data_IF_248956190627
#
_entry.id   IF_248956190627
#
_cell.length_a   1.000
_cell.length_b   1.000
_cell.length_c   1.000
_cell.angle_alpha   90.00
_cell.angle_beta   90.00
_cell.angle_gamma   90.00
#
_symmetry.space_group_name_H-M   'P 1'
#
loop_
_entity.id
_entity.type
_entity.pdbx_description
1 polymer ?
#
# COMPACT_ATOMS: atom_id res chain seq x y z
N UNK A 1 -5.64 -39.89 28.91
CA UNK A 1 -4.89 -38.45 28.01
C UNK A 1 -5.49 -39.02 26.82
N UNK A 2 -6.55 -38.52 26.02
CA UNK A 2 -7.01 -38.63 24.63
C UNK A 2 -6.07 -37.99 24.13
N UNK A 3 -5.10 -39.09 23.10
CA UNK A 3 -4.51 -38.71 22.06
C UNK A 3 -5.39 -39.14 20.39
N UNK A 4 -6.10 -37.67 20.28
CA UNK A 4 -6.11 -37.92 19.43
C UNK A 4 -6.05 -37.87 17.64
N UNK A 5 -6.21 -39.24 17.49
CA UNK A 5 -5.49 -40.08 16.30
C UNK A 5 -5.69 -39.19 14.80
N UNK A 6 -4.58 -37.99 14.92
CA UNK A 6 -4.90 -37.13 14.01
C UNK A 6 -3.79 -37.82 12.64
N UNK A 7 -4.76 -37.94 11.77
CA UNK A 7 -4.02 -39.14 10.71
C UNK A 7 -2.83 -37.80 9.70
N UNK A 8 -1.60 -38.67 9.70
CA UNK A 8 -0.19 -37.80 9.36
C UNK A 8 -0.42 -37.02 8.23
N UNK A 9 -1.58 -37.63 7.52
CA UNK A 9 -1.69 -36.31 5.96
C UNK A 9 -2.23 -35.34 6.82
N UNK A 10 -2.66 -34.79 7.59
CA UNK A 10 -3.86 -33.74 8.35
C UNK A 10 -2.72 -33.24 8.51
N UNK A 11 -1.60 -33.40 9.89
CA UNK A 11 -0.60 -32.69 10.47
C UNK A 11 0.39 -32.26 9.27
N UNK A 12 0.60 -33.09 8.11
CA UNK A 12 1.65 -32.38 7.00
C UNK A 12 0.77 -31.79 6.16
N UNK A 13 -0.67 -31.59 5.83
CA UNK A 13 -1.55 -30.76 5.38
C UNK A 13 -1.46 -29.52 5.84
N UNK A 14 -1.64 -29.37 7.29
CA UNK A 14 -1.79 -28.35 7.94
C UNK A 14 -0.07 -27.70 8.25
N UNK A 15 0.59 -28.29 8.41
CA UNK A 15 2.18 -28.01 8.02
C UNK A 15 2.01 -26.61 7.38
N UNK A 16 1.88 -26.79 5.45
CA UNK A 16 1.94 -26.25 4.47
C UNK A 16 0.87 -24.70 4.56
N UNK A 17 -0.45 -25.33 4.85
CA UNK A 17 -1.25 -24.13 4.55
C UNK A 17 -1.18 -23.34 5.91
N UNK A 18 -0.86 -23.56 7.11
CA UNK A 18 -0.33 -22.68 7.89
C UNK A 18 0.43 -21.96 7.82
N UNK A 19 1.61 -21.96 7.19
CA UNK A 19 2.67 -20.81 6.68
C UNK A 19 2.19 -20.33 5.63
N UNK A 20 1.54 -20.89 4.19
CA UNK A 20 1.03 -19.89 3.59
C UNK A 20 -0.07 -18.86 3.92
N UNK A 21 -0.97 -19.56 4.74
CA UNK A 21 -2.05 -18.23 5.45
C UNK A 21 -1.37 -17.69 5.98
N UNK A 22 -0.35 -17.82 6.71
CA UNK A 22 0.39 -16.71 7.57
C UNK A 22 1.30 -15.87 6.46
N UNK A 23 1.81 -15.93 5.46
CA UNK A 23 2.26 -15.02 4.86
C UNK A 23 1.14 -14.12 4.03
N UNK A 24 -0.42 -14.55 4.07
CA UNK A 24 -1.29 -13.86 3.38
C UNK A 24 -1.40 -12.91 3.87
N UNK A 25 -1.77 -13.39 5.14
CA UNK A 25 -2.31 -12.29 6.25
C UNK A 25 -1.71 -11.29 6.84
N UNK A 26 0.28 -11.30 6.83
CA UNK A 26 1.07 -10.85 7.55
C UNK A 26 1.51 -9.79 6.42
N UNK A 27 1.49 -10.02 5.23
CA UNK A 27 1.77 -9.11 4.12
C UNK A 27 0.91 -8.08 4.09
N UNK A 28 2.01 -6.99 4.58
CA UNK A 28 1.51 -5.58 4.56
C UNK A 28 1.02 -4.82 3.13
N UNK A 29 -0.16 -4.03 2.56
CA UNK A 29 -0.50 -3.76 1.39
C UNK A 29 -1.15 -2.61 1.36
N UNK A 30 -0.56 -1.67 0.09
CA UNK A 30 -1.12 -0.65 -0.05
C UNK A 30 -1.71 -0.52 -1.13
N UNK A 31 -2.79 0.03 -0.83
CA UNK A 31 -3.46 0.56 -1.66
C UNK A 31 -3.94 2.55 -2.43
N UNK A 32 -3.35 2.47 -3.50
CA UNK A 32 -4.03 3.66 -3.68
C UNK A 32 -5.10 3.75 -4.56
N UNK A 33 -6.64 4.26 -4.77
CA UNK A 33 -7.66 4.95 -5.33
C UNK A 33 -7.73 5.56 -5.76
N UNK A 34 -7.53 6.00 -7.10
CA UNK A 34 -8.14 7.45 -7.81
C UNK A 34 -9.44 7.72 -8.25
N UNK A 35 -10.22 8.58 -7.83
CA UNK A 35 -11.81 8.85 -7.84
C UNK A 35 -11.82 9.08 -9.33
N UNK A 36 -13.40 8.55 -9.86
CA UNK A 36 -13.91 8.54 -11.13
C UNK A 36 -13.87 9.57 -11.49
N UNK A 37 -14.02 10.85 -10.92
CA UNK A 37 -14.04 12.16 -10.90
C UNK A 37 -13.13 12.78 -11.61
N UNK A 38 -12.23 12.17 -11.63
CA UNK A 38 -10.72 12.64 -11.62
C UNK A 38 -10.94 12.87 -13.50
N UNK A 39 -10.08 13.65 -14.66
CA UNK A 39 -9.91 14.20 -15.59
C UNK A 39 -8.64 13.73 -16.04
N UNK A 40 -7.55 13.79 -15.17
CA UNK A 40 -6.47 13.32 -15.81
C UNK A 40 -6.00 11.75 -15.20
N UNK A 41 -4.78 11.56 -16.23
CA UNK A 41 -3.78 10.63 -16.33
C UNK A 41 -2.65 10.64 -14.99
N UNK A 42 -2.74 9.73 -14.12
CA UNK A 42 -1.92 10.17 -13.15
C UNK A 42 -0.55 9.04 -13.43
N UNK A 43 0.86 9.71 -13.87
CA UNK A 43 1.36 8.86 -14.14
C UNK A 43 2.07 8.52 -12.47
N UNK A 44 2.41 7.13 -11.94
CA UNK A 44 2.75 6.76 -10.70
C UNK A 44 4.42 5.93 -10.61
N UNK A 45 5.02 6.16 -9.65
CA UNK A 45 6.35 5.43 -9.15
C UNK A 45 6.23 5.01 -8.21
N UNK A 46 6.10 3.40 -7.89
CA UNK A 46 6.26 2.87 -6.70
C UNK A 46 7.95 3.09 -5.91
N UNK A 47 8.24 3.13 -4.93
CA UNK A 47 9.71 2.97 -4.37
C UNK A 47 9.76 2.16 -3.13
N UNK A 48 9.68 0.91 -3.59
CA UNK A 48 9.56 -0.38 -2.04
C UNK A 48 10.61 -0.83 -1.90
N UNK A 49 11.88 -0.12 -0.78
CA UNK A 49 12.77 -0.18 -0.80
C UNK A 49 13.95 -1.03 -2.36
N UNK A 50 14.22 -0.26 -2.92
CA UNK A 50 14.73 0.26 -3.78
C UNK A 50 14.01 -0.72 -5.63
N UNK A 51 12.93 -1.17 -4.94
CA UNK A 51 12.20 -1.95 -6.48
C UNK A 51 11.04 -0.93 -6.29
N UNK A 52 11.60 0.05 -7.73
CA UNK A 52 10.85 1.23 -8.28
C UNK A 52 10.24 0.17 -9.58
N UNK A 53 8.91 0.42 -9.81
CA UNK A 53 8.28 0.65 -10.69
C UNK A 53 7.34 1.36 -11.29
N UNK A 54 7.13 1.91 -12.22
CA UNK A 54 6.46 3.10 -13.02
C UNK A 54 5.25 2.57 -14.00
N UNK A 55 3.90 3.20 -13.18
CA UNK A 55 2.54 2.73 -13.55
C UNK A 55 2.35 4.14 -14.44
N UNK A 56 0.97 3.80 -14.97
CA UNK A 56 0.07 4.75 -15.16
C UNK A 56 -1.78 4.47 -14.49
N UNK A 57 -2.11 5.09 -13.97
CA UNK A 57 -3.41 5.39 -13.66
C UNK A 57 -4.39 6.08 -14.31
N UNK A 58 -5.36 5.97 -14.48
CA UNK A 58 -6.57 6.32 -15.35
C UNK A 58 -7.47 6.80 -14.20
N UNK A 59 -8.33 7.62 -14.23
CA UNK A 59 -9.18 7.96 -13.46
C UNK A 59 -10.52 6.31 -12.97
N UNK A 60 -10.66 6.46 -11.88
CA UNK A 60 -11.76 4.98 -11.46
C UNK A 60 -10.87 3.99 -10.64
N UNK A 61 -8.89 3.72 -11.72
CA UNK A 61 -8.13 2.67 -11.08
C UNK A 61 -7.91 2.55 -9.61
N UNK A 62 -7.11 1.48 -9.70
CA UNK A 62 -6.26 1.47 -8.27
C UNK A 62 -5.03 0.96 -8.45
N UNK A 63 -4.14 1.05 -8.18
CA UNK A 63 -2.81 1.01 -8.09
C UNK A 63 -2.52 0.06 -6.34
N UNK A 64 -1.69 -1.29 -6.15
CA UNK A 64 -1.12 -1.29 -5.22
C UNK A 64 0.23 -1.64 -5.12
N UNK A 65 0.58 -1.86 -3.90
CA UNK A 65 2.17 -2.25 -3.93
C UNK A 65 2.31 -3.14 -2.32
N UNK A 66 3.12 -3.77 -2.01
CA UNK A 66 3.40 -4.80 -1.05
C UNK A 66 4.55 -4.63 -0.35
N UNK A 67 4.33 -4.09 1.07
CA UNK A 67 5.77 -3.76 1.58
C UNK A 67 5.79 -5.57 2.27
N UNK A 68 7.14 -5.46 2.93
CA UNK A 68 8.16 -6.61 3.63
C UNK A 68 7.17 -7.11 5.15
N UNK A 69 6.95 -7.97 5.52
CA UNK A 69 6.64 -9.06 6.59
C UNK A 69 7.31 -8.55 7.47
N UNK A 70 8.71 -8.40 7.45
CA UNK A 70 9.38 -8.17 8.54
C UNK A 70 10.85 -6.89 7.70
N UNK A 71 10.01 -5.89 7.82
CA UNK A 71 10.72 -5.01 7.69
C UNK A 71 12.46 -4.41 8.40
N UNK A 72 13.36 -4.35 7.49
CA UNK A 72 14.68 -4.02 8.22
C UNK A 72 14.22 -1.96 8.94
N UNK A 73 14.98 -1.70 9.77
CA UNK A 73 15.22 -0.29 10.46
C UNK A 73 15.16 0.76 8.95
N UNK A 74 15.81 0.50 8.01
CA UNK A 74 15.59 1.09 6.84
C UNK A 74 14.48 0.76 5.56
N UNK A 75 13.79 0.13 6.29
CA UNK A 75 12.48 -0.04 4.82
C UNK A 75 11.85 1.37 4.75
N UNK A 76 11.38 1.57 3.45
CA UNK A 76 11.07 2.72 3.10
C UNK A 76 9.88 2.17 2.25
N UNK A 77 8.84 2.56 1.82
CA UNK A 77 7.71 2.72 1.07
C UNK A 77 7.27 3.91 0.33
N UNK A 78 7.95 4.37 -0.92
CA UNK A 78 7.57 5.84 -1.75
C UNK A 78 6.74 5.45 -2.53
N UNK A 79 5.57 6.46 -2.78
CA UNK A 79 4.60 6.56 -4.02
C UNK A 79 4.96 8.09 -4.33
N UNK A 80 5.25 8.55 -5.03
CA UNK A 80 5.37 9.58 -5.87
C UNK A 80 4.49 9.62 -7.34
N UNK A 81 3.64 10.35 -7.68
CA UNK A 81 3.16 10.70 -8.67
C UNK A 81 2.46 11.95 -9.06
N UNK A 82 2.15 12.17 -10.35
CA UNK A 82 2.26 13.50 -11.18
C UNK A 82 1.50 12.93 -12.28
N UNK A 83 0.60 14.52 -12.40
CA UNK A 83 -0.28 15.25 -14.02
C UNK A 83 0.74 15.22 -14.89
N UNK A 84 0.56 15.63 -16.27
CA UNK A 84 0.65 16.22 -17.17
C UNK A 84 0.27 17.86 -16.90
N UNK A 85 -0.61 18.35 -15.83
CA UNK A 85 -0.46 19.73 -15.79
C UNK A 85 -0.21 19.70 -14.50
N UNK A 86 0.89 19.54 -14.22
CA UNK A 86 2.06 19.98 -13.18
C UNK A 86 1.87 19.80 -11.60
N UNK A 87 0.61 19.14 -11.84
CA UNK A 87 0.21 18.00 -10.17
C UNK A 87 1.50 17.14 -9.78
N UNK A 88 2.59 17.36 -8.52
CA UNK A 88 3.72 16.43 -8.49
C UNK A 88 2.86 15.96 -6.93
N UNK A 89 3.44 15.12 -6.21
CA UNK A 89 3.35 14.78 -4.96
C UNK A 89 3.76 13.87 -4.31
N UNK A 90 4.37 13.39 -3.21
CA UNK A 90 5.22 12.15 -2.73
C UNK A 90 4.74 11.99 -1.40
N UNK A 91 4.70 10.90 -1.25
CA UNK A 91 4.39 10.36 0.11
C UNK A 91 5.34 9.23 0.46
N UNK A 92 5.66 9.16 1.70
CA UNK A 92 6.90 8.20 2.18
C UNK A 92 5.55 7.60 3.25
N UNK A 93 4.91 5.78 2.79
CA UNK A 93 3.97 5.75 3.25
C UNK A 93 5.11 4.60 4.83
N UNK A 94 4.50 4.37 5.84
CA UNK A 94 4.83 3.10 6.55
C UNK A 94 3.53 2.18 6.52
N UNK A 95 3.90 1.26 6.01
CA UNK A 95 3.03 -0.27 5.90
C UNK A 95 2.96 -0.51 7.44
N UNK A 96 1.22 -1.12 7.97
CA UNK A 96 0.86 -2.08 9.04
C UNK A 96 0.32 -3.54 8.48
N UNK A 97 1.71 -4.12 9.51
CA UNK A 97 1.21 -5.69 9.15
C UNK A 97 0.19 -6.23 9.66
N UNK A 98 -0.48 -7.15 8.96
CA UNK A 98 -1.93 -7.78 8.91
C UNK A 98 -3.21 -6.66 8.74
N UNK A 99 -2.72 -5.54 7.90
CA UNK A 99 -3.84 -4.87 7.28
C UNK A 99 -3.31 -4.20 5.94
N UNK A 100 -4.45 -4.34 5.33
CA UNK A 100 -4.42 -3.08 3.65
C UNK A 100 -4.53 -1.93 4.38
N UNK A 101 -3.69 -0.80 3.55
CA UNK A 101 -4.21 0.98 4.02
C UNK A 101 -4.70 1.05 2.67
N UNK A 102 -5.85 1.79 2.81
CA UNK A 102 -6.76 2.11 1.67
C UNK A 102 -6.09 3.87 1.90
N UNK A 103 -5.82 3.84 0.57
CA UNK A 103 -5.57 5.70 0.37
C UNK A 103 -6.41 5.99 -0.75
N UNK A 104 -7.03 7.00 -0.79
CA UNK A 104 -8.05 7.92 -1.77
C UNK A 104 -7.52 9.28 -2.29
N UNK A 105 -7.38 8.72 -3.87
CA UNK A 105 -6.97 10.73 -4.08
C UNK A 105 -8.15 10.97 -5.03
N UNK A 106 -8.30 12.29 -4.68
CA UNK A 106 -9.39 12.76 -5.28
C UNK A 106 -9.67 13.19 -6.89
N UNK A 107 -10.61 13.90 -7.18
CA UNK A 107 -10.94 14.51 -8.95
C UNK A 107 -9.30 14.80 -9.07
N UNK A 108 -8.58 15.72 -8.51
CA UNK A 108 -7.49 16.81 -8.35
C UNK A 108 -6.32 15.29 -8.57
N UNK A 109 -6.42 14.28 -8.09
CA UNK A 109 -5.84 13.52 -7.86
C UNK A 109 -4.60 14.02 -6.38
N UNK A 110 -5.20 14.73 -5.32
CA UNK A 110 -4.96 14.76 -3.87
C UNK A 110 -5.12 13.82 -3.38
N UNK A 111 -4.65 14.12 -2.37
CA UNK A 111 -5.00 13.20 -0.95
C UNK A 111 -6.44 13.24 -0.66
N UNK A 112 -7.60 12.83 -0.57
CA UNK A 112 -8.85 12.68 0.08
C UNK A 112 -8.95 12.54 1.41
N UNK A 113 -8.88 13.35 2.52
CA UNK A 113 -8.78 13.13 3.78
C UNK A 113 -10.40 13.03 4.26
N UNK A 114 -11.20 12.92 3.72
CA UNK A 114 -12.27 12.96 3.94
C UNK A 114 -12.63 11.29 4.05
N UNK A 115 -12.29 10.29 2.41
CA UNK A 115 -12.50 9.66 2.18
C UNK A 115 -11.26 8.39 3.45
N UNK A 116 -10.07 8.95 2.84
CA UNK A 116 -8.93 8.40 4.03
C UNK A 116 -8.97 8.35 5.07
N UNK A 117 -8.77 6.99 6.06
CA UNK A 117 -9.35 6.73 7.46
C UNK A 117 -7.65 7.51 8.33
N UNK A 118 -8.28 8.34 9.17
CA UNK A 118 -7.05 9.04 9.89
C UNK A 118 -6.41 8.31 10.34
N UNK A 119 -6.05 7.08 10.46
CA UNK A 119 -5.24 6.16 11.15
C UNK A 119 -3.94 6.11 10.11
N UNK A 120 -4.58 6.06 9.07
CA UNK A 120 -3.91 6.00 7.26
C UNK A 120 -3.05 6.81 7.34
N UNK A 121 -3.94 8.38 7.47
CA UNK A 121 -3.32 9.65 7.24
C UNK A 121 -2.00 9.94 7.99
N UNK A 122 -1.91 9.36 9.35
CA UNK A 122 -1.16 9.79 10.02
C UNK A 122 0.27 8.69 10.06
N UNK A 123 0.14 7.89 9.43
CA UNK A 123 1.87 7.01 8.81
C UNK A 123 1.86 7.39 7.35
N UNK A 124 1.21 8.57 6.63
CA UNK A 124 1.61 8.95 5.13
C UNK A 124 2.56 10.49 5.69
N UNK A 125 3.84 10.52 5.40
CA UNK A 125 4.80 11.42 6.14
C UNK A 125 5.16 12.26 4.52
N UNK A 126 5.56 13.56 4.13
CA UNK A 126 6.03 14.09 3.14
C UNK A 126 6.93 12.95 2.95
N UNK A 127 7.20 13.41 1.28
CA UNK A 127 9.09 12.56 1.33
C UNK A 127 10.31 13.79 1.57
N UNK A 128 11.21 13.37 1.94
CA UNK A 128 12.26 14.55 2.22
C UNK A 128 12.78 14.99 0.48
N UNK A 129 12.36 16.42 1.39
CA UNK A 129 12.91 17.62 0.00
C UNK A 129 11.42 18.05 -0.95
N UNK A 130 10.30 17.27 -0.82
CA UNK A 130 9.23 17.71 -1.40
C UNK A 130 8.06 18.65 -0.35
N UNK A 131 7.04 18.88 -1.26
CA UNK A 131 5.91 19.61 -0.81
C UNK A 131 5.37 18.86 -0.12
N UNK A 132 4.56 19.46 1.07
CA UNK A 132 3.80 18.97 1.69
C UNK A 132 2.45 18.47 0.92
N UNK A 133 2.12 16.67 0.97
CA UNK A 133 1.39 16.01 0.40
C UNK A 133 -0.26 16.44 0.32
N UNK A 134 -0.84 16.96 1.54
CA UNK A 134 -1.74 17.51 2.04
C UNK A 134 -1.63 19.29 2.08
N UNK A 135 -1.02 19.40 1.41
CA UNK A 135 -1.26 21.31 0.85
C UNK A 135 -2.02 21.32 -0.43
N UNK A 136 -2.69 22.28 -0.59
CA UNK A 136 -3.72 22.84 -1.63
C UNK A 136 -3.16 22.78 -2.53
#
# INVERSE_FOLDING_TARGET
MYARNIKARYVIGSLIIFPVLFWYVATPVVRVHYSKEGTDELRLIWNTQHNIHKERMLPGQATFDTGHIFPNEKFFMMFDWWTDKGLRRCIDITPKWGSALDIYLNETGRIDTAKTSPNVIARLKACEGDADPFRP
#
